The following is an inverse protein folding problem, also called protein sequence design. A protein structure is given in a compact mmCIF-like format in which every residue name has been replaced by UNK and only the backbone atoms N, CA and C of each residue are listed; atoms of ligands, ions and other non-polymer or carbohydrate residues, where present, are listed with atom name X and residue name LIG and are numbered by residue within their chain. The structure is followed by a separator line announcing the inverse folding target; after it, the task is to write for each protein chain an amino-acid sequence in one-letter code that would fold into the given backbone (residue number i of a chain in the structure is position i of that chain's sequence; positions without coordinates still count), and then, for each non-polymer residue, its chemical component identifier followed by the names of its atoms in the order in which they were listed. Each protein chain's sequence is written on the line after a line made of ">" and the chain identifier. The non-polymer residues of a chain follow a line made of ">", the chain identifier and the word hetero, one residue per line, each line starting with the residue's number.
data_IF_277364562371
#
_entry.id   IF_277364562371
#
_cell.length_a   1.000
_cell.length_b   1.000
_cell.length_c   1.000
_cell.angle_alpha   90.00
_cell.angle_beta   90.00
_cell.angle_gamma   90.00
#
_symmetry.space_group_name_H-M   'P 1'
#
loop_
_entity.id
_entity.type
_entity.pdbx_description
1 polymer ?
#
# COMPACT_ATOMS: atom_id res chain seq x y z
N UNK A 1 26.41 37.14 -12.10
CA UNK A 1 26.30 36.06 -12.86
C UNK A 1 26.47 34.42 -12.70
N UNK A 2 27.15 33.88 -11.76
CA UNK A 2 27.44 32.33 -11.38
C UNK A 2 25.82 32.11 -10.51
N UNK A 3 25.56 32.98 -9.64
CA UNK A 3 24.18 32.91 -9.09
C UNK A 3 22.63 32.72 -9.83
N UNK A 4 22.78 33.55 -10.62
CA UNK A 4 21.48 32.71 -12.22
C UNK A 4 21.70 32.06 -12.62
N UNK A 5 22.94 31.02 -12.60
CA UNK A 5 23.13 29.50 -13.01
C UNK A 5 22.56 28.51 -12.49
N UNK A 6 22.70 28.18 -10.76
CA UNK A 6 22.15 27.51 -9.86
C UNK A 6 20.71 27.66 -9.40
N UNK A 7 20.32 29.33 -9.80
CA UNK A 7 18.67 29.22 -9.78
C UNK A 7 18.01 28.39 -10.95
N UNK A 8 18.78 28.43 -12.25
CA UNK A 8 17.81 27.79 -13.15
C UNK A 8 18.07 26.61 -13.28
N UNK A 9 18.95 25.74 -12.67
CA UNK A 9 19.04 24.70 -12.48
C UNK A 9 18.17 23.33 -11.96
N UNK A 10 17.97 24.77 -9.99
CA UNK A 10 16.45 24.05 -9.49
C UNK A 10 15.74 24.16 -9.67
N UNK A 11 14.79 25.06 -11.06
CA UNK A 11 13.61 24.49 -11.81
C UNK A 11 13.33 23.57 -12.60
N UNK A 12 14.58 23.42 -13.23
CA UNK A 12 14.55 22.19 -14.43
C UNK A 12 14.13 20.69 -13.72
N UNK A 13 14.02 20.71 -12.17
CA UNK A 13 14.15 19.58 -11.69
C UNK A 13 12.74 19.10 -11.62
N UNK A 14 11.27 20.56 -11.36
CA UNK A 14 9.98 19.71 -11.37
C UNK A 14 9.08 19.40 -12.25
N UNK A 15 10.07 19.45 -13.27
CA UNK A 15 9.33 19.14 -14.82
C UNK A 15 9.43 17.65 -15.06
N UNK A 16 9.62 16.48 -14.03
CA UNK A 16 9.80 15.48 -13.75
C UNK A 16 8.55 14.68 -13.17
N UNK A 17 7.84 15.43 -12.48
CA UNK A 17 7.09 14.79 -11.48
C UNK A 17 5.49 14.21 -11.82
N UNK A 18 5.32 15.14 -13.22
CA UNK A 18 3.76 14.99 -13.96
C UNK A 18 3.07 13.50 -14.29
N UNK A 19 4.47 12.84 -14.48
CA UNK A 19 3.48 11.98 -15.56
C UNK A 19 2.58 10.47 -15.19
N UNK A 20 2.52 10.33 -13.84
CA UNK A 20 1.94 9.18 -12.52
C UNK A 20 1.35 9.62 -11.56
N UNK A 21 0.86 10.61 -11.25
CA UNK A 21 -0.45 10.96 -10.84
C UNK A 21 -1.56 10.10 -10.28
N UNK A 22 -1.86 9.76 -11.58
CA UNK A 22 -3.24 8.85 -11.35
C UNK A 22 -3.42 7.58 -10.10
N UNK A 23 -3.90 7.77 -9.16
CA UNK A 23 -4.01 6.43 -8.50
C UNK A 23 -3.00 6.98 -6.85
N UNK A 24 -2.28 7.66 -6.74
CA UNK A 24 -1.54 8.08 -5.83
C UNK A 24 -2.50 8.07 -4.50
N UNK A 25 -3.68 8.86 -4.34
CA UNK A 25 -4.06 8.96 -2.92
C UNK A 25 -5.00 7.72 -2.79
N UNK A 26 -5.45 7.19 -3.84
CA UNK A 26 -6.13 5.67 -3.63
C UNK A 26 -5.02 4.69 -3.31
N UNK A 27 -3.91 4.53 -3.48
CA UNK A 27 -2.56 3.60 -2.87
C UNK A 27 -2.05 4.12 -1.35
N UNK A 28 -2.61 5.28 -1.23
CA UNK A 28 -1.99 6.16 0.27
C UNK A 28 -3.23 5.64 1.08
N UNK A 29 -4.77 5.79 0.63
CA UNK A 29 -5.84 5.13 1.20
C UNK A 29 -6.04 3.63 2.04
N UNK A 30 -5.69 2.73 0.88
CA UNK A 30 -5.16 1.60 0.55
C UNK A 30 -4.15 1.00 1.74
N UNK A 31 -2.89 1.45 1.97
CA UNK A 31 -2.06 1.77 2.81
C UNK A 31 -2.32 1.58 4.26
N UNK A 32 -2.74 2.74 4.40
CA UNK A 32 -3.85 4.02 5.52
C UNK A 32 -4.26 2.83 5.89
N UNK A 33 -5.23 1.80 5.61
CA UNK A 33 -6.49 1.22 6.32
C UNK A 33 -5.55 -0.10 6.45
N UNK A 34 -4.91 -0.27 5.81
CA UNK A 34 -4.04 -1.76 6.37
C UNK A 34 -3.15 -1.74 7.47
N UNK A 35 -2.48 -0.46 7.38
CA UNK A 35 -2.32 -0.13 9.21
C UNK A 35 -2.76 0.44 10.15
N UNK A 36 -4.60 0.58 10.09
CA UNK A 36 -4.91 1.02 10.77
C UNK A 36 -6.07 -0.04 11.64
N UNK A 37 -5.90 -1.15 10.38
CA UNK A 37 -6.40 -2.61 10.50
C UNK A 37 -5.36 -3.10 11.42
N UNK A 38 -4.26 -3.36 11.18
CA UNK A 38 -3.21 -3.93 12.30
C UNK A 38 -2.80 -2.98 13.91
N UNK A 39 -3.07 -2.00 13.43
CA UNK A 39 -3.41 -0.52 14.80
C UNK A 39 -4.51 -1.57 16.18
N UNK A 40 -5.45 -1.57 15.26
CA UNK A 40 -6.71 -1.94 15.79
C UNK A 40 -6.44 -3.24 16.68
N UNK A 41 -5.66 -4.09 16.07
CA UNK A 41 -5.98 -5.89 16.27
C UNK A 41 -4.36 -5.97 17.50
N UNK A 42 -3.75 -4.64 17.17
CA UNK A 42 -2.63 -4.30 18.15
C UNK A 42 -3.35 -3.65 19.92
N UNK A 43 -4.02 -3.42 19.63
CA UNK A 43 -4.93 -2.36 20.54
C UNK A 43 -5.70 -3.34 21.11
N UNK A 44 -6.52 -4.42 20.55
CA UNK A 44 -7.19 -5.33 21.02
C UNK A 44 -6.33 -6.43 21.77
N UNK A 45 -5.36 -6.93 21.09
CA UNK A 45 -4.48 -7.76 22.04
C UNK A 45 -3.91 -7.05 23.58
N UNK A 46 -3.41 -5.52 22.68
CA UNK A 46 -3.10 -5.15 24.19
C UNK A 46 -4.46 -5.02 25.43
N UNK A 47 -5.00 -4.84 24.99
CA UNK A 47 -6.07 -4.44 26.27
C UNK A 47 -6.72 -5.91 27.24
N UNK A 48 -6.65 -7.39 25.62
CA UNK A 48 -7.02 -8.77 26.52
C UNK A 48 -5.46 -9.36 27.58
N UNK A 49 -4.50 -8.44 26.76
CA UNK A 49 -3.51 -8.89 27.96
C UNK A 49 -3.18 -7.93 29.08
N UNK A 50 -3.66 -6.85 29.21
CA UNK A 50 -3.68 -6.07 30.42
C UNK A 50 -5.52 -6.39 31.36
N UNK A 51 -6.12 -6.69 30.65
CA UNK A 51 -7.56 -7.91 31.58
C UNK A 51 -7.53 -8.87 32.02
N UNK A 52 -5.93 -9.28 31.38
CA UNK A 52 -5.76 -11.09 32.09
C UNK A 52 -5.42 -11.18 33.31
N UNK A 53 -5.70 -11.97 34.03
CA UNK A 53 -5.68 -12.59 35.61
C UNK A 53 -4.46 -13.06 35.86
N UNK A 54 -4.83 -13.78 34.88
CA UNK A 54 -3.77 -15.12 35.04
C UNK A 54 -2.73 -15.95 33.45
N UNK A 55 -2.07 -16.54 33.66
CA UNK A 55 -0.72 -17.01 32.64
C UNK A 55 -1.67 -18.09 31.55
N UNK A 56 -2.83 -18.21 31.73
CA UNK A 56 -3.70 -19.03 31.04
C UNK A 56 -4.77 -17.88 30.25
N UNK A 57 -5.34 -16.91 30.89
CA UNK A 57 -5.80 -15.84 30.48
C UNK A 57 -4.63 -15.53 29.13
N UNK A 58 -3.55 -15.00 29.61
CA UNK A 58 -2.14 -14.82 28.85
C UNK A 58 -2.19 -15.28 27.26
N UNK A 59 -2.34 -16.94 27.96
CA UNK A 59 -1.85 -17.61 26.68
C UNK A 59 -3.07 -17.63 25.47
N UNK A 60 -4.49 -17.72 26.03
CA UNK A 60 -5.51 -17.21 25.24
C UNK A 60 -5.51 -15.94 24.25
N UNK A 61 -5.53 -14.90 24.71
CA UNK A 61 -5.07 -13.76 24.54
C UNK A 61 -3.68 -13.95 22.93
N UNK A 62 -2.94 -14.88 23.74
CA UNK A 62 -1.73 -14.95 22.25
C UNK A 62 -2.26 -15.59 21.18
N UNK A 63 -3.22 -16.80 21.51
CA UNK A 63 -3.90 -17.54 20.62
C UNK A 63 -4.65 -16.96 19.46
N UNK A 64 -5.86 -15.99 20.43
CA UNK A 64 -6.58 -14.89 19.74
C UNK A 64 -5.93 -14.68 18.56
N UNK A 65 -5.07 -13.75 19.66
CA UNK A 65 -4.01 -12.63 18.09
C UNK A 65 -3.59 -13.27 17.26
N UNK A 66 -2.80 -14.71 17.38
CA UNK A 66 -2.45 -15.32 16.14
C UNK A 66 -3.18 -15.60 15.23
N UNK A 67 -4.38 -16.08 15.85
CA UNK A 67 -5.33 -16.92 14.85
C UNK A 67 -6.22 -15.36 13.97
N UNK A 68 -6.21 -14.11 14.70
CA UNK A 68 -6.48 -12.93 14.12
C UNK A 68 -5.46 -12.53 13.14
N UNK A 69 -4.59 -12.64 13.53
CA UNK A 69 -2.74 -12.29 12.68
C UNK A 69 -2.75 -13.10 11.18
N UNK A 70 -3.38 -14.34 11.21
CA UNK A 70 -3.20 -15.11 10.45
C UNK A 70 -4.24 -14.60 9.30
N UNK A 71 -5.57 -14.70 9.83
CA UNK A 71 -6.50 -14.26 8.96
C UNK A 71 -6.28 -13.35 7.98
N UNK A 72 -6.06 -12.42 8.66
CA UNK A 72 -5.53 -10.93 7.80
C UNK A 72 -4.53 -11.25 6.70
N UNK A 73 -3.66 -11.93 7.23
CA UNK A 73 -2.81 -12.11 6.06
C UNK A 73 -2.89 -13.02 4.88
N UNK A 74 -3.97 -13.84 5.08
CA UNK A 74 -4.98 -14.65 4.36
C UNK A 74 -5.96 -13.98 3.67
N UNK A 75 -6.76 -12.48 4.06
CA UNK A 75 -7.51 -11.64 3.32
C UNK A 75 -6.61 -11.12 2.43
N UNK A 76 -5.12 -10.68 3.12
CA UNK A 76 -4.52 -9.53 2.38
C UNK A 76 -3.57 -10.16 1.16
N UNK A 77 -3.53 -11.77 1.23
CA UNK A 77 -3.05 -12.04 0.36
C UNK A 77 -3.66 -12.52 -1.04
N UNK A 78 -5.48 -12.89 -0.88
CA UNK A 78 -6.19 -12.16 -1.75
C UNK A 78 -6.37 -11.18 -2.52
N UNK A 79 -6.29 -10.43 -1.25
CA UNK A 79 -6.40 -8.65 -2.34
C UNK A 79 -5.39 -8.35 -3.05
N UNK A 80 -4.13 -9.28 -2.74
CA UNK A 80 -2.55 -8.95 -3.41
C UNK A 80 -3.23 -9.56 -4.44
N UNK A 81 -3.24 -10.94 -4.52
CA UNK A 81 -3.13 -11.79 -5.71
C UNK A 81 -4.59 -11.05 -6.98
N UNK A 82 -5.37 -10.08 -6.48
CA UNK A 82 -6.19 -9.73 -7.10
C UNK A 82 -5.64 -8.21 -7.83
N UNK A 83 -4.63 -7.49 -6.57
CA UNK A 83 -3.83 -6.55 -7.73
C UNK A 83 -3.05 -6.66 -8.65
N UNK A 84 -2.23 -7.95 -8.35
CA UNK A 84 -1.55 -8.44 -9.42
C UNK A 84 -1.97 -8.10 -11.03
N UNK A 85 -3.27 -8.89 -10.64
CA UNK A 85 -3.71 -9.49 -12.05
C UNK A 85 -3.92 -8.13 -12.74
N UNK A 86 -4.76 -7.39 -11.87
CA UNK A 86 -5.42 -5.91 -12.59
C UNK A 86 -4.10 -5.24 -13.21
N UNK A 87 -3.07 -5.39 -12.70
CA UNK A 87 -2.05 -4.60 -12.66
C UNK A 87 -1.01 -5.37 -14.36
N UNK A 88 -1.56 -6.70 -14.58
CA UNK A 88 -1.04 -7.23 -15.70
C UNK A 88 -2.28 -6.95 -16.84
N UNK A 89 -3.13 -6.68 -16.59
CA UNK A 89 -4.40 -6.39 -17.88
C UNK A 89 -4.23 -4.77 -18.13
N UNK A 90 -4.12 -3.91 -16.72
CA UNK A 90 -3.88 -2.53 -17.40
C UNK A 90 -2.41 -2.20 -18.12
N UNK A 91 -1.26 -3.07 -17.92
CA UNK A 91 0.03 -3.31 -18.30
C UNK A 91 -0.19 -4.23 -19.98
N UNK A 92 -0.98 -4.65 -20.27
CA UNK A 92 -1.25 -5.32 -21.51
C UNK A 92 -2.63 -4.66 -22.54
N UNK A 93 -3.41 -3.62 -21.93
CA UNK A 93 -3.55 -2.77 -22.61
C UNK A 93 -3.29 -1.50 -22.70
N UNK A 94 -2.38 -0.81 -21.84
CA UNK A 94 -1.36 0.00 -22.14
C UNK A 94 -0.44 -0.26 -23.21
N UNK A 95 0.20 -1.47 -23.28
CA UNK A 95 0.94 -1.83 -24.42
C UNK A 95 0.08 -1.62 -25.59
N UNK A 96 -0.64 -2.51 -25.80
CA UNK A 96 -1.50 -2.45 -27.08
C UNK A 96 -1.83 -1.11 -27.76
N UNK A 97 -2.53 0.13 -26.98
CA UNK A 97 -2.94 1.00 -27.17
C UNK A 97 -1.70 2.08 -27.46
N UNK A 98 -0.48 1.64 -26.82
CA UNK A 98 0.61 2.53 -27.68
C UNK A 98 1.23 1.86 -28.74
N UNK A 99 0.76 0.53 -29.09
CA UNK A 99 1.62 -0.05 -30.46
C UNK A 99 0.07 0.30 -31.62
N UNK A 100 -1.22 0.46 -31.30
CA UNK A 100 -1.96 1.23 -32.13
C UNK A 100 -1.41 2.33 -32.74
N UNK A 101 -1.27 3.11 -31.82
CA UNK A 101 -1.43 5.03 -32.14
C UNK A 101 0.27 4.56 -33.28
N UNK A 102 1.57 3.90 -32.73
CA UNK A 102 2.74 3.84 -33.70
C UNK A 102 1.96 3.14 -35.06
N UNK A 103 1.41 2.27 -35.00
CA UNK A 103 1.07 1.94 -36.28
C UNK A 103 -0.24 3.02 -37.07
N UNK A 104 -0.82 4.28 -36.47
CA UNK A 104 -1.74 5.41 -37.33
C UNK A 104 -0.67 6.08 -37.36
N UNK A 105 0.52 6.49 -36.86
CA UNK A 105 1.35 7.42 -37.92
C UNK A 105 2.15 6.91 -38.77
#
# INVERSE_FOLDING_TARGET
>A
MKVLLIATLLMSVSAFADQKQENLGAVKAAISANIDQRIARMQEHKSCIQGAVDREAIKSCRKANKEAMKKLKEENKDEKAEWKAGKEDRKAKNKAEKKAKKTAE
#
